data_IF_146694883528
#
_entry.id   IF_146694883528
#
_cell.length_a   1.000
_cell.length_b   1.000
_cell.length_c   1.000
_cell.angle_alpha   90.00
_cell.angle_beta   90.00
_cell.angle_gamma   90.00
#
_symmetry.space_group_name_H-M   'P 1'
#
loop_
_entity.id
_entity.type
_entity.pdbx_description
1 polymer ?
#
# COMPACT_ATOMS: atom_id res chain seq x y z
N UNK A 1 -12.79 -20.40 -7.55
CA UNK A 1 -12.59 -19.30 -8.78
C UNK A 1 -10.70 -18.87 -8.93
N UNK A 2 -10.27 -19.44 -9.75
CA UNK A 2 -8.94 -18.78 -10.18
C UNK A 2 -9.19 -17.86 -11.30
N UNK A 3 -9.27 -16.65 -11.10
CA UNK A 3 -9.65 -16.00 -12.79
C UNK A 3 -7.76 -15.42 -13.13
N UNK A 4 -7.36 -16.22 -14.26
CA UNK A 4 -6.26 -15.63 -15.17
C UNK A 4 -6.87 -14.96 -16.61
N UNK A 5 -6.75 -13.76 -16.39
CA UNK A 5 -6.72 -12.92 -17.43
C UNK A 5 -5.87 -11.46 -17.58
N UNK A 6 -5.02 -12.21 -18.27
CA UNK A 6 -4.08 -11.20 -18.41
C UNK A 6 -3.57 -9.79 -18.45
N UNK A 7 -4.34 -9.11 -18.85
CA UNK A 7 -4.96 -7.49 -18.72
C UNK A 7 -6.02 -7.08 -17.86
N UNK A 8 -7.17 -7.46 -18.31
CA UNK A 8 -7.96 -6.87 -17.18
C UNK A 8 -7.98 -7.33 -15.58
N UNK A 9 -7.29 -8.43 -15.73
CA UNK A 9 -7.13 -8.66 -14.34
C UNK A 9 -6.41 -7.88 -13.45
N UNK A 10 -5.53 -7.41 -14.10
CA UNK A 10 -3.94 -6.35 -13.71
C UNK A 10 -4.74 -4.97 -13.18
N UNK A 11 -5.94 -4.32 -14.01
CA UNK A 11 -6.41 -3.27 -14.11
C UNK A 11 -7.22 -3.38 -12.44
N UNK A 12 -8.13 -4.60 -12.56
CA UNK A 12 -8.90 -4.58 -11.30
C UNK A 12 -7.97 -4.91 -9.98
N UNK A 13 -6.91 -5.70 -10.17
CA UNK A 13 -6.13 -5.53 -8.55
C UNK A 13 -5.27 -4.16 -8.12
N UNK A 14 -5.05 -3.59 -9.32
CA UNK A 14 -4.33 -2.16 -8.95
C UNK A 14 -5.19 -1.14 -8.58
N UNK A 15 -6.85 -1.59 -8.42
CA UNK A 15 -8.13 -0.77 -8.34
C UNK A 15 -8.68 -1.55 -6.81
N UNK A 16 -8.27 -2.52 -6.49
CA UNK A 16 -8.54 -3.23 -4.93
C UNK A 16 -7.04 -3.24 -4.27
N UNK A 17 -6.25 -2.97 -4.60
CA UNK A 17 -4.85 -2.49 -4.04
C UNK A 17 -5.03 -1.18 -3.43
N UNK A 18 -5.42 -0.51 -4.07
CA UNK A 18 -5.81 1.29 -4.05
C UNK A 18 -6.50 1.22 -2.77
N UNK A 19 -7.87 0.58 -2.92
CA UNK A 19 -9.24 0.57 -1.42
C UNK A 19 -8.69 0.04 -0.58
N UNK A 20 -7.59 -1.30 -0.55
CA UNK A 20 -6.97 -1.34 0.69
C UNK A 20 -6.44 -0.24 1.31
N UNK A 21 -5.64 0.34 0.23
CA UNK A 21 -4.55 1.36 0.89
C UNK A 21 -5.38 2.69 1.44
N UNK A 22 -6.42 2.49 0.99
CA UNK A 22 -7.54 3.95 1.63
C UNK A 22 -8.47 3.18 2.75
N UNK A 23 -8.53 2.15 2.93
CA UNK A 23 -9.00 1.67 4.30
C UNK A 23 -8.06 1.42 5.43
N UNK A 24 -7.21 0.52 5.05
CA UNK A 24 -5.91 0.46 5.69
C UNK A 24 -4.60 0.90 6.37
N UNK A 25 -4.94 2.66 5.45
CA UNK A 25 -3.14 2.96 5.89
C UNK A 25 -2.65 3.47 7.27
N UNK A 26 -1.52 3.55 7.13
CA UNK A 26 -0.72 2.97 6.36
C UNK A 26 -0.62 1.62 5.66
N UNK A 27 0.20 0.90 5.07
CA UNK A 27 -0.14 -0.18 4.61
C UNK A 27 1.61 -0.43 4.01
N UNK A 28 2.07 -2.15 3.64
CA UNK A 28 2.97 -2.40 2.95
C UNK A 28 2.49 -3.61 2.35
N UNK A 29 3.66 -3.67 1.20
CA UNK A 29 3.28 -5.00 0.43
C UNK A 29 3.00 -6.68 1.16
N UNK A 30 3.89 -6.69 2.22
CA UNK A 30 3.38 -7.45 2.55
C UNK A 30 2.05 -7.93 3.46
N UNK A 31 1.32 -6.68 3.58
CA UNK A 31 0.30 -6.60 4.37
C UNK A 31 -1.27 -7.11 3.37
N UNK A 32 -0.54 -6.14 2.07
CA UNK A 32 -1.40 -6.18 0.83
C UNK A 32 -1.58 -8.40 0.53
N UNK A 33 -0.61 -8.66 0.61
CA UNK A 33 -0.22 -10.08 0.18
C UNK A 33 -1.01 -10.80 1.27
N UNK A 34 -1.10 -10.29 2.71
CA UNK A 34 -1.65 -11.06 3.88
C UNK A 34 -3.61 -10.81 3.79
N UNK A 35 -3.85 -9.29 3.14
CA UNK A 35 -5.21 -9.40 2.63
C UNK A 35 -5.83 -10.06 1.74
N UNK A 36 -4.63 -10.37 0.69
CA UNK A 36 -5.07 -11.36 -0.63
C UNK A 36 -4.95 -13.07 -0.23
N UNK A 37 -4.87 -13.12 1.11
CA UNK A 37 -4.60 -14.73 1.87
C UNK A 37 -3.56 -15.30 0.86
N UNK A 38 -2.67 -14.18 0.80
CA UNK A 38 -1.47 -15.27 0.00
C UNK A 38 -0.22 -15.88 1.02
N UNK A 39 0.21 -17.29 0.70
CA UNK A 39 0.78 -17.48 1.66
C UNK A 39 2.15 -16.88 1.75
N UNK A 40 2.37 -16.51 3.14
CA UNK A 40 3.33 -15.82 3.49
C UNK A 40 4.75 -16.54 4.64
N UNK A 41 4.24 -18.26 5.00
CA UNK A 41 4.68 -18.85 6.09
C UNK A 41 6.17 -18.72 5.62
N UNK A 42 6.55 -19.05 4.49
CA UNK A 42 8.27 -19.23 4.08
C UNK A 42 8.90 -17.97 3.76
N UNK A 43 10.07 -17.88 3.75
CA UNK A 43 11.25 -16.46 3.86
C UNK A 43 10.68 -16.09 1.85
N UNK A 44 11.23 -17.56 1.04
CA UNK A 44 10.90 -17.55 -0.39
C UNK A 44 9.53 -16.52 -0.51
N UNK A 45 8.43 -17.43 0.16
CA UNK A 45 7.21 -16.74 -0.50
C UNK A 45 6.92 -15.52 -0.19
N UNK A 46 7.44 -15.07 0.89
CA UNK A 46 7.07 -13.43 1.54
C UNK A 46 8.10 -12.47 0.60
N UNK A 47 9.32 -13.33 0.27
CA UNK A 47 10.25 -12.01 -0.50
C UNK A 47 9.57 -12.35 -2.42
N UNK A 48 9.20 -13.40 -2.67
CA UNK A 48 8.20 -13.26 -3.89
C UNK A 48 6.92 -12.41 -3.81
N UNK A 49 5.78 -12.85 -2.55
CA UNK A 49 4.85 -11.64 -2.67
C UNK A 49 5.05 -10.38 -2.18
N UNK A 50 6.25 -9.97 -1.28
CA UNK A 50 6.55 -8.23 -1.03
C UNK A 50 7.19 -8.10 -2.67
N UNK A 51 7.97 -8.26 -3.39
CA UNK A 51 8.25 -8.01 -4.65
C UNK A 51 7.01 -7.67 -5.61
N UNK A 52 6.06 -8.51 -6.01
CA UNK A 52 4.96 -8.72 -6.15
C UNK A 52 3.65 -7.71 -6.50
N UNK A 53 3.49 -7.72 -5.16
CA UNK A 53 2.89 -5.86 -4.52
C UNK A 53 3.68 -4.69 -4.61
N UNK A 54 4.73 -4.95 -4.17
CA UNK A 54 5.56 -3.57 -4.45
C UNK A 54 5.47 -2.73 -5.96
N UNK A 55 5.70 -3.85 -6.70
CA UNK A 55 5.53 -3.57 -8.26
C UNK A 55 4.40 -2.88 -8.39
N UNK A 56 3.18 -3.28 -7.96
CA UNK A 56 1.88 -3.01 -7.92
C UNK A 56 1.70 -1.13 -7.29
N UNK A 57 2.04 -0.93 -5.84
CA UNK A 57 2.36 -0.22 -5.16
C UNK A 57 3.30 1.15 -5.94
N UNK A 58 3.99 1.13 -6.36
CA UNK A 58 5.03 1.92 -7.39
C UNK A 58 3.95 2.26 -8.53
N UNK A 59 3.68 1.37 -9.34
CA UNK A 59 2.31 1.69 -10.25
C UNK A 59 1.91 2.90 -9.49
N UNK A 60 0.69 2.69 -8.49
CA UNK A 60 0.11 3.34 -7.55
C UNK A 60 0.57 4.74 -7.67
N UNK A 61 2.06 4.58 -6.89
CA UNK A 61 2.85 6.01 -6.66
C UNK A 61 3.22 6.71 -7.73
N UNK A 62 3.71 6.14 -9.18
CA UNK A 62 4.18 7.35 -10.05
C UNK A 62 2.89 7.35 -10.83
N UNK A 63 1.53 7.37 -10.65
CA UNK A 63 -0.23 7.51 -10.87
C UNK A 63 -0.82 8.59 -10.02
N UNK A 64 0.55 8.90 -9.38
CA UNK A 64 0.45 9.94 -7.94
C UNK A 64 -1.41 9.64 -6.86
N UNK A 65 -1.60 8.38 -6.86
CA UNK A 65 -2.85 8.16 -6.39
C UNK A 65 -2.41 7.92 -4.71
N UNK A 66 -0.95 7.78 -4.35
CA UNK A 66 -0.60 7.09 -2.74
C UNK A 66 0.35 7.16 -3.17
N UNK A 67 0.89 8.12 -1.88
CA UNK A 67 2.81 8.21 -1.22
C UNK A 67 3.11 7.63 -0.66
N UNK A 68 4.45 7.37 -0.85
CA UNK A 68 5.39 5.83 0.05
C UNK A 68 6.26 6.73 0.52
N UNK A 69 6.96 5.92 1.95
CA UNK A 69 8.15 6.29 2.32
C UNK A 69 8.54 4.61 2.43
N UNK A 70 9.86 4.70 2.57
CA UNK A 70 10.78 3.51 2.91
C UNK A 70 11.19 3.84 4.23
N UNK A 71 10.65 2.56 4.93
CA UNK A 71 11.29 2.14 6.21
C UNK A 71 11.81 0.77 6.72
N UNK A 72 13.01 0.80 6.88
CA UNK A 72 14.45 0.26 6.46
C UNK A 72 14.17 -0.67 4.91
N UNK A 73 13.57 -1.99 4.90
CA UNK A 73 13.67 -2.44 3.54
C UNK A 73 11.77 -2.68 3.47
N UNK A 74 11.18 -2.46 4.07
CA UNK A 74 9.87 -2.27 3.71
C UNK A 74 9.54 -0.94 2.78
N UNK A 75 8.35 -1.21 1.86
CA UNK A 75 7.50 0.35 1.21
C UNK A 75 6.12 0.09 1.84
N UNK A 76 6.14 1.33 2.32
CA UNK A 76 5.61 2.09 3.15
C UNK A 76 4.27 2.76 2.19
N UNK A 77 3.14 2.56 2.14
CA UNK A 77 2.25 3.90 1.35
C UNK A 77 0.89 3.78 1.92
N UNK A 78 0.42 4.98 1.96
CA UNK A 78 -0.83 5.58 2.16
C UNK A 78 -1.26 6.63 1.15
N UNK A 79 -2.68 7.20 1.45
CA UNK A 79 -3.00 7.78 0.41
C UNK A 79 -2.99 9.47 0.57
N UNK A 80 -3.08 10.52 -0.88
CA UNK A 80 -2.53 11.68 -0.72
C UNK A 80 -3.26 12.32 0.60
N UNK A 81 -4.33 12.12 0.12
CA UNK A 81 -5.21 12.73 1.15
C UNK A 81 -4.87 12.66 2.77
N UNK A 82 -4.25 11.57 3.21
CA UNK A 82 -3.47 11.18 4.11
C UNK A 82 -2.84 12.45 4.98
N UNK A 83 -2.02 13.05 4.02
CA UNK A 83 -1.30 14.06 4.06
C UNK A 83 -2.03 15.75 4.93
N UNK A 84 -3.02 15.63 4.28
CA UNK A 84 -4.13 16.92 5.13
C UNK A 84 -3.88 16.65 6.53
N UNK A 85 -4.82 15.72 6.61
CA UNK A 85 -4.76 15.30 8.28
C UNK A 85 -3.71 15.33 9.33
N UNK A 86 -2.26 14.80 8.83
CA UNK A 86 -1.17 14.66 9.34
C UNK A 86 -1.04 16.29 9.34
N UNK A 87 -0.99 17.23 8.53
CA UNK A 87 -0.70 18.82 8.54
C UNK A 87 -1.77 19.49 9.65
N UNK A 88 -2.90 19.04 9.27
CA UNK A 88 -4.02 19.70 10.59
C UNK A 88 -3.49 19.35 11.88
N UNK A 89 -3.11 17.87 12.00
CA UNK A 89 -2.97 16.92 13.28
C UNK A 89 -1.45 17.60 14.22
N UNK A 90 -0.61 18.24 12.86
CA UNK A 90 0.83 18.91 13.26
C UNK A 90 0.47 19.96 14.10
N UNK A 91 0.00 20.67 13.04
CA UNK A 91 -0.97 22.21 13.58
C UNK A 91 -1.22 22.60 15.19
N UNK A 92 -2.05 21.33 15.07
CA UNK A 92 -3.21 21.40 16.40
C UNK A 92 -1.97 20.66 17.60
N UNK A 93 -0.74 20.19 17.39
CA UNK A 93 -0.19 19.75 18.32
C UNK A 93 1.04 21.37 18.63
N UNK A 94 1.12 21.78 17.30
CA UNK A 94 2.36 22.98 17.71
C UNK A 94 1.60 23.92 18.58
N UNK A 95 -0.01 24.22 18.57
CA UNK A 95 -0.73 25.18 19.16
C UNK A 95 -1.16 24.77 20.21
N UNK A 96 -0.87 23.45 20.56
CA UNK A 96 -1.72 22.75 21.92
C UNK A 96 -0.09 23.43 23.11
N UNK A 97 0.99 23.22 22.52
CA UNK A 97 2.18 22.90 23.54
C UNK A 97 2.74 24.54 23.12
N UNK A 98 2.15 25.34 23.09
CA UNK A 98 2.43 27.12 23.59
C UNK A 98 1.43 28.12 24.18
#
# INVERSE_FOLDING_TARGET
>A
MVLNTGNAGRRGIEREILAIVNERWPTSALEIARHFREDTSSRGKRKKHSTKYAYYLKKLVAKRLVLSKRFGHALVVWPVQAEAYRTIHRILKEAGDA
#
